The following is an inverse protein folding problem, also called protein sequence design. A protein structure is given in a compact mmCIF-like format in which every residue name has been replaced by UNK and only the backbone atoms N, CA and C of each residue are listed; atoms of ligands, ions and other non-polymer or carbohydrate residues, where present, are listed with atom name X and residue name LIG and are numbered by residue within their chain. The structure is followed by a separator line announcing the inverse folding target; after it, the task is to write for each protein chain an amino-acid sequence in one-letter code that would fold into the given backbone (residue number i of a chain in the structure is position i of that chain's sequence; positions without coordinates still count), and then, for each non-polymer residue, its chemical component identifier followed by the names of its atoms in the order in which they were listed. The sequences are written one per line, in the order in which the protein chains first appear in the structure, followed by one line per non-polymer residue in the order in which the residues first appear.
data_IF_241840217496
#
_entry.id   IF_241840217496
#
_cell.length_a   1.000
_cell.length_b   1.000
_cell.length_c   1.000
_cell.angle_alpha   90.00
_cell.angle_beta   90.00
_cell.angle_gamma   90.00
#
_symmetry.space_group_name_H-M   'P 1'
#
loop_
_entity.id
_entity.type
_entity.pdbx_description
1 polymer ?
#
# COMPACT_ATOMS: atom_id res chain seq x y z
N UNK A 1 -43.46 17.33 12.18
CA UNK A 1 -42.24 16.65 11.43
C UNK A 1 -41.88 17.84 11.14
N UNK A 2 -40.03 18.02 11.72
CA UNK A 2 -39.52 19.31 10.97
C UNK A 2 -39.04 18.24 10.26
N UNK A 3 -38.96 18.49 8.55
CA UNK A 3 -37.76 18.12 7.82
C UNK A 3 -36.16 19.14 8.00
N UNK A 4 -35.22 18.73 8.76
CA UNK A 4 -34.00 19.32 8.79
C UNK A 4 -33.53 19.58 7.31
N UNK A 5 -33.65 20.88 7.00
CA UNK A 5 -33.03 21.08 6.00
C UNK A 5 -31.48 21.83 6.48
N UNK A 6 -30.86 20.74 6.17
CA UNK A 6 -29.11 20.70 6.27
C UNK A 6 -28.72 21.53 5.08
N UNK A 7 -28.30 22.60 5.26
CA UNK A 7 -27.36 23.86 3.80
C UNK A 7 -26.39 22.18 3.43
N UNK A 8 -26.24 22.18 2.60
CA UNK A 8 -25.29 21.01 1.61
C UNK A 8 -24.01 22.30 1.54
N UNK A 9 -23.56 22.93 2.12
CA UNK A 9 -22.39 23.04 2.65
C UNK A 9 -21.28 22.38 1.57
N UNK A 10 -20.52 23.29 0.11
CA UNK A 10 -19.77 22.66 -0.64
C UNK A 10 -18.71 21.84 0.06
N UNK A 11 -18.51 20.63 0.34
CA UNK A 11 -17.13 20.55 0.67
C UNK A 11 -15.93 21.50 0.08
N UNK A 12 -15.12 21.88 0.82
CA UNK A 12 -14.53 22.60 0.10
C UNK A 12 -13.09 21.78 -0.57
N UNK A 13 -13.18 21.02 -1.71
CA UNK A 13 -12.43 20.29 -2.53
C UNK A 13 -11.08 20.71 -3.00
N UNK A 14 -10.57 21.69 -2.73
CA UNK A 14 -9.23 22.40 -2.91
C UNK A 14 -8.07 21.79 -1.98
N UNK A 15 -8.66 20.82 -0.99
CA UNK A 15 -7.70 19.87 -0.50
C UNK A 15 -7.63 18.93 -1.41
N UNK A 16 -8.41 18.33 -2.54
CA UNK A 16 -7.91 17.16 -3.11
C UNK A 16 -6.77 17.06 -3.98
N UNK A 17 -5.64 16.97 -3.49
CA UNK A 17 -4.61 17.06 -4.73
C UNK A 17 -5.02 15.17 -5.28
N UNK A 18 -4.97 15.69 -6.72
CA UNK A 18 -5.20 14.09 -7.74
C UNK A 18 -4.34 13.52 -6.82
N UNK A 19 -4.85 11.83 -7.00
CA UNK A 19 -4.29 10.73 -6.77
C UNK A 19 -3.38 10.66 -7.49
N UNK A 20 -2.09 10.24 -6.71
CA UNK A 20 -0.52 9.53 -7.27
C UNK A 20 -0.70 8.57 -7.07
N UNK A 21 -1.52 7.56 -7.76
CA UNK A 21 -1.46 6.11 -7.27
C UNK A 21 -0.61 5.37 -7.73
N UNK A 22 0.23 4.54 -6.77
CA UNK A 22 1.44 3.68 -5.80
C UNK A 22 1.01 2.48 -5.94
N UNK A 23 1.88 1.43 -6.77
CA UNK A 23 2.10 -0.06 -6.55
C UNK A 23 2.86 -0.10 -5.75
N UNK A 24 2.64 -0.71 -4.71
CA UNK A 24 3.77 -1.65 -3.79
C UNK A 24 4.36 -2.62 -4.12
N UNK A 25 5.46 -3.31 -4.70
CA UNK A 25 5.91 -5.00 -5.11
C UNK A 25 7.00 -5.10 -4.33
N UNK A 26 7.19 -6.41 -3.70
CA UNK A 26 8.40 -7.41 -3.39
C UNK A 26 9.13 -7.32 -4.50
N UNK A 27 10.23 -7.35 -4.84
CA UNK A 27 11.58 -7.97 -5.99
C UNK A 27 12.17 -8.90 -5.36
N UNK A 28 11.98 -10.28 -5.72
CA UNK A 28 12.48 -12.00 -5.38
C UNK A 28 13.53 -11.58 -6.01
N UNK A 29 15.11 -12.50 -5.51
CA UNK A 29 16.29 -12.80 -5.94
C UNK A 29 16.48 -13.78 -7.21
N UNK A 30 15.73 -13.95 -7.75
CA UNK A 30 14.79 -15.33 -8.91
C UNK A 30 14.35 -13.73 -9.99
N UNK A 31 14.43 -12.86 -9.76
CA UNK A 31 13.68 -12.09 -10.64
C UNK A 31 12.03 -12.10 -10.72
N UNK A 32 11.82 -12.78 -9.96
CA UNK A 32 10.20 -13.05 -9.85
C UNK A 32 9.34 -11.36 -8.89
N UNK A 33 8.26 -10.93 -9.16
CA UNK A 33 8.05 -9.65 -8.59
C UNK A 33 6.57 -10.05 -7.86
N UNK A 34 6.49 -9.86 -6.64
CA UNK A 34 4.81 -10.20 -5.76
C UNK A 34 4.13 -8.51 -5.73
N UNK A 35 3.28 -8.63 -6.24
CA UNK A 35 2.76 -6.95 -6.07
C UNK A 35 2.07 -7.75 -4.27
N UNK A 36 2.23 -6.61 -3.58
CA UNK A 36 1.44 -5.88 -2.37
C UNK A 36 0.32 -5.58 -2.32
N UNK A 37 -0.11 -4.26 -3.03
CA UNK A 37 -1.43 -3.72 -3.00
C UNK A 37 -0.59 -1.69 -3.75
N UNK A 38 -1.64 -1.66 -3.59
CA UNK A 38 -2.37 -0.18 -3.99
C UNK A 38 -2.47 0.97 -3.34
N UNK A 39 -1.87 2.04 -3.53
CA UNK A 39 -1.64 3.24 -2.46
C UNK A 39 -2.03 4.67 -3.72
N UNK A 40 -3.16 5.67 -2.48
CA UNK A 40 -3.72 6.65 -3.26
C UNK A 40 -2.32 7.58 -3.80
N UNK A 41 -1.57 7.84 -2.62
CA UNK A 41 -0.18 8.70 -2.84
C UNK A 41 0.91 8.01 -2.21
N UNK A 42 2.13 8.73 -2.71
CA UNK A 42 3.52 8.16 -2.43
C UNK A 42 3.22 7.77 -0.70
N UNK A 43 3.07 8.58 0.54
CA UNK A 43 2.97 8.75 1.51
C UNK A 43 2.53 7.31 1.71
N UNK A 44 1.33 7.29 1.81
CA UNK A 44 0.79 5.70 1.90
C UNK A 44 1.18 4.93 1.11
N UNK A 45 1.74 4.88 0.68
CA UNK A 45 2.76 3.74 -0.44
C UNK A 45 3.78 3.59 0.76
N UNK A 46 4.81 4.06 0.91
CA UNK A 46 5.77 3.91 2.03
C UNK A 46 5.01 3.50 3.12
N UNK A 47 3.81 3.90 3.75
CA UNK A 47 3.32 3.38 5.25
C UNK A 47 3.59 1.85 4.87
N UNK A 48 2.87 1.66 3.65
CA UNK A 48 2.29 0.06 3.25
C UNK A 48 3.41 -0.62 3.26
N UNK A 49 4.99 -0.20 2.39
CA UNK A 49 5.93 -0.40 2.34
C UNK A 49 6.66 -1.23 3.70
N UNK A 50 6.44 -0.01 4.64
CA UNK A 50 7.04 -0.43 6.08
C UNK A 50 6.28 -1.43 6.76
N UNK A 51 5.11 -1.70 6.71
CA UNK A 51 4.18 -2.33 7.49
C UNK A 51 4.93 -3.84 6.49
N UNK A 52 5.28 -3.50 5.51
CA UNK A 52 5.33 -5.10 4.62
C UNK A 52 6.87 -5.23 5.22
N UNK A 53 8.04 -4.61 5.22
CA UNK A 53 9.34 -4.68 5.71
C UNK A 53 9.38 -5.34 7.42
N UNK A 54 8.37 -4.51 7.71
CA UNK A 54 8.00 -5.50 9.52
C UNK A 54 7.88 -6.98 9.82
N UNK A 55 6.53 -7.11 8.78
CA UNK A 55 6.50 -8.41 8.67
C UNK A 55 7.23 -9.27 8.09
N UNK A 56 8.21 -9.36 7.33
CA UNK A 56 9.35 -9.69 6.29
C UNK A 56 10.25 -10.25 7.41
N UNK A 57 11.09 -8.60 8.40
CA UNK A 57 12.20 -8.66 9.38
C UNK A 57 11.87 -9.82 10.41
N UNK A 58 10.85 -9.54 10.76
CA UNK A 58 9.79 -10.21 12.10
C UNK A 58 8.67 -11.36 11.87
N UNK A 59 8.62 -11.80 11.16
CA UNK A 59 7.54 -13.14 11.21
C UNK A 59 7.54 -13.11 11.91
N UNK A 60 5.79 -13.71 12.38
CA UNK A 60 4.88 -14.02 13.70
C UNK A 60 4.78 -15.77 13.90
N UNK A 61 6.39 -16.18 13.60
CA UNK A 61 6.37 -17.77 13.78
C UNK A 61 6.88 -18.79 12.25
N UNK A 62 5.85 -17.91 11.19
CA UNK A 62 5.39 -18.55 9.83
C UNK A 62 6.21 -17.61 9.29
N UNK A 63 6.72 -18.20 7.68
CA UNK A 63 6.91 -17.25 6.58
C UNK A 63 6.07 -16.25 6.40
N UNK A 64 5.94 -14.98 5.76
CA UNK A 64 4.64 -13.95 5.69
C UNK A 64 4.28 -14.15 4.39
N UNK A 65 2.85 -14.33 5.22
CA UNK A 65 1.68 -14.80 3.46
C UNK A 65 1.20 -13.00 3.00
N UNK A 66 1.86 -13.02 1.87
CA UNK A 66 1.62 -11.95 1.43
C UNK A 66 0.66 -12.18 -0.23
N UNK A 67 -0.50 -11.44 -0.62
CA UNK A 67 -1.32 -11.90 -1.45
C UNK A 67 -1.88 -13.13 -1.70
N UNK A 68 -1.50 -14.20 -0.87
CA UNK A 68 -1.70 -15.86 -0.96
C UNK A 68 -0.52 -16.40 -1.00
N UNK A 69 0.76 -15.97 -1.04
CA UNK A 69 1.57 -16.71 -1.11
C UNK A 69 2.51 -16.26 0.00
N UNK A 70 3.26 -17.44 0.74
CA UNK A 70 4.19 -17.73 1.63
C UNK A 70 5.32 -17.27 0.93
N UNK A 71 6.28 -16.30 1.08
CA UNK A 71 7.35 -15.60 0.72
C UNK A 71 8.37 -16.33 2.21
N UNK A 72 9.79 -16.51 0.97
CA UNK A 72 11.07 -16.65 2.24
C UNK A 72 11.67 -15.26 2.24
N UNK A 73 11.80 -14.66 3.70
CA UNK A 73 11.93 -13.61 3.74
C UNK A 73 14.14 -13.33 3.28
N UNK A 74 14.54 -14.15 3.28
CA UNK A 74 16.19 -14.16 2.92
C UNK A 74 15.69 -14.27 1.11
N UNK A 75 14.71 -14.40 0.24
CA UNK A 75 14.64 -14.32 -0.62
C UNK A 75 14.35 -12.56 -1.23
N UNK A 76 14.01 -12.13 -0.20
CA UNK A 76 14.11 -10.66 -0.60
C UNK A 76 14.88 -9.58 -1.21
N UNK A 77 14.99 -9.40 -2.34
CA UNK A 77 15.96 -8.23 -2.31
C UNK A 77 15.51 -6.84 -2.47
N UNK A 78 14.44 -6.59 -2.75
CA UNK A 78 13.46 -4.75 -2.62
C UNK A 78 12.29 -4.91 -2.37
N UNK A 79 11.79 -4.18 -1.59
CA UNK A 79 10.38 -3.17 -1.85
C UNK A 79 10.31 -1.96 -2.59
N UNK A 80 9.94 -1.99 -3.67
CA UNK A 80 9.83 -1.15 -4.72
C UNK A 80 8.34 -0.22 -5.20
N UNK A 81 8.29 1.30 -4.78
CA UNK A 81 7.55 1.75 -4.54
C UNK A 81 7.11 2.54 -6.15
N UNK A 82 6.42 2.11 -6.85
CA UNK A 82 6.15 2.17 -8.52
C UNK A 82 4.66 3.27 -8.48
N UNK A 83 4.96 3.77 -9.16
CA UNK A 83 3.62 5.01 -9.99
C UNK A 83 3.28 4.44 -10.60
N UNK A 84 2.02 4.45 -11.09
CA UNK A 84 1.18 4.06 -11.68
C UNK A 84 0.30 4.98 -12.94
N UNK A 85 1.41 4.66 -13.89
CA UNK A 85 0.74 5.61 -14.82
C UNK A 85 -0.59 5.51 -15.39
#
# INVERSE_FOLDING_TARGET
MALLEHPLEAIDRGGWQPSELRRVVIRLAGGEVVQVGTAPNRESAITLARSVIEEVEHPSGEWPLINNRVLDPGSVVSIDVLQIA
#
